data_IF_753177616308
#
_entry.id   IF_753177616308
#
_cell.length_a   1.000
_cell.length_b   1.000
_cell.length_c   1.000
_cell.angle_alpha   90.00
_cell.angle_beta   90.00
_cell.angle_gamma   90.00
#
_symmetry.space_group_name_H-M   'P 1'
#
loop_
_entity.id
_entity.type
_entity.pdbx_description
1 polymer ?
#
# COMPACT_ATOMS: atom_id res chain seq x y z
N UNK A 1 -5.12 9.95 18.45
CA UNK A 1 -5.01 9.33 16.97
C UNK A 1 -3.96 8.20 17.09
N UNK A 2 -4.69 7.05 16.87
CA UNK A 2 -3.70 5.84 16.95
C UNK A 2 -3.67 5.76 15.16
N UNK A 3 -2.50 5.56 15.41
CA UNK A 3 -1.86 5.37 13.49
C UNK A 3 -2.04 3.40 13.32
N UNK A 4 -2.48 3.03 12.37
CA UNK A 4 -2.46 1.71 11.95
C UNK A 4 -1.80 1.76 10.70
N UNK A 5 -1.74 0.66 10.40
CA UNK A 5 -0.57 -0.01 9.14
C UNK A 5 -1.50 -1.27 8.52
N UNK A 6 -2.31 -1.27 8.01
CA UNK A 6 -3.16 -1.94 7.37
C UNK A 6 -2.21 -2.72 5.91
N UNK A 7 -2.10 -3.96 5.79
CA UNK A 7 -1.28 -4.42 3.92
C UNK A 7 -2.33 -5.43 3.76
N UNK A 8 -2.65 -5.17 2.67
CA UNK A 8 -3.58 -6.01 1.86
C UNK A 8 -3.16 -6.71 0.56
N UNK A 9 -3.32 -8.25 0.75
CA UNK A 9 -2.82 -9.29 -0.32
C UNK A 9 -3.50 -10.13 -0.48
N UNK A 10 -3.01 -11.13 -1.53
CA UNK A 10 -3.95 -11.76 -2.29
C UNK A 10 -3.34 -11.65 -3.57
N UNK A 11 -4.49 -12.67 -4.44
CA UNK A 11 -4.14 -12.94 -6.09
C UNK A 11 -4.44 -11.65 -6.75
N UNK A 12 -4.08 -11.62 -8.00
CA UNK A 12 -4.58 -10.77 -9.42
C UNK A 12 -5.67 -10.95 -9.06
N UNK A 13 -6.43 -9.94 -9.57
CA UNK A 13 -7.50 -9.54 -9.89
C UNK A 13 -8.95 -9.72 -8.60
N UNK A 14 -8.33 -10.23 -7.79
CA UNK A 14 -9.65 -10.88 -6.71
C UNK A 14 -10.05 -9.19 -5.78
N UNK A 15 -9.93 -8.02 -6.36
CA UNK A 15 -10.76 -7.13 -5.97
C UNK A 15 -10.43 -6.12 -4.88
N UNK A 16 -8.93 -5.97 -4.56
CA UNK A 16 -8.33 -5.68 -3.11
C UNK A 16 -8.04 -4.42 -3.86
N UNK A 17 -7.51 -3.46 -5.08
CA UNK A 17 -8.12 -2.48 -5.39
C UNK A 17 -9.02 -1.34 -5.33
N UNK A 18 -10.06 -1.80 -5.60
CA UNK A 18 -11.03 -1.43 -5.48
C UNK A 18 -11.78 -1.55 -4.04
N UNK A 19 -11.61 -2.95 -3.16
CA UNK A 19 -11.87 -2.66 -1.87
C UNK A 19 -11.06 -1.59 -0.89
N UNK A 20 -10.57 -1.54 -1.67
CA UNK A 20 -9.10 0.06 -1.42
C UNK A 20 -9.73 1.25 -1.46
N UNK A 21 -9.83 1.45 -3.10
CA UNK A 21 -10.46 2.93 -3.74
C UNK A 21 -12.04 3.36 -3.12
N UNK A 22 -12.65 2.21 -3.10
CA UNK A 22 -14.49 2.15 -2.83
C UNK A 22 -14.08 2.87 -1.11
N UNK A 23 -13.33 1.97 -0.36
CA UNK A 23 -13.46 2.67 0.96
C UNK A 23 -12.97 4.18 1.12
N UNK A 24 -12.21 4.58 0.57
CA UNK A 24 -11.34 5.89 0.36
C UNK A 24 -11.82 6.69 -0.39
N UNK A 25 -12.71 6.51 -1.45
CA UNK A 25 -12.91 7.64 -2.39
C UNK A 25 -14.42 7.62 -2.27
N UNK A 26 -15.56 6.87 -2.16
CA UNK A 26 -16.56 6.59 -2.26
C UNK A 26 -16.90 6.30 -3.94
N UNK A 27 -16.02 5.35 -4.81
CA UNK A 27 -16.56 5.41 -5.70
C UNK A 27 -15.60 4.10 -6.21
N UNK A 28 -15.63 3.56 -7.18
CA UNK A 28 -15.75 2.54 -7.75
C UNK A 28 -15.05 2.72 -9.09
N UNK A 29 -13.14 2.08 -9.28
CA UNK A 29 -12.75 2.40 -10.36
C UNK A 29 -13.23 2.14 -11.90
N UNK A 30 -13.41 3.56 -12.72
CA UNK A 30 -13.80 2.91 -14.00
C UNK A 30 -12.81 1.56 -15.26
N UNK A 31 -11.77 1.77 -14.88
CA UNK A 31 -11.12 0.73 -15.29
C UNK A 31 -9.88 0.04 -14.58
N UNK A 32 -9.46 -1.18 -14.86
CA UNK A 32 -8.54 -2.04 -14.03
C UNK A 32 -7.23 -1.63 -14.24
N UNK A 33 -6.70 -0.94 -13.67
CA UNK A 33 -5.18 -0.70 -13.89
C UNK A 33 -4.62 -1.97 -12.71
N UNK A 34 -3.34 -2.36 -12.89
CA UNK A 34 -2.53 -3.69 -12.20
C UNK A 34 -1.86 -3.01 -11.05
N UNK A 35 -2.32 -2.93 -10.13
CA UNK A 35 -1.21 -2.55 -8.79
C UNK A 35 -0.30 -3.31 -8.86
N UNK A 36 0.97 -2.36 -8.70
CA UNK A 36 2.51 -2.70 -8.36
C UNK A 36 2.64 -2.47 -7.18
N UNK A 37 2.25 -1.43 -6.28
CA UNK A 37 2.03 -1.28 -5.04
C UNK A 37 1.76 0.55 -4.91
N UNK A 38 0.43 0.62 -4.30
CA UNK A 38 0.13 1.87 -3.51
C UNK A 38 -0.61 2.45 -2.24
N UNK A 39 -0.25 3.65 -1.80
CA UNK A 39 -0.58 3.79 -0.12
C UNK A 39 -1.82 4.37 -0.41
N UNK A 40 -2.84 4.35 0.40
CA UNK A 40 -3.69 5.05 0.27
C UNK A 40 -4.14 5.38 1.91
N UNK A 41 -4.70 6.17 2.30
CA UNK A 41 -5.03 6.82 3.67
C UNK A 41 -6.35 7.42 4.31
N UNK A 42 -7.17 6.94 5.63
CA UNK A 42 -8.09 7.08 5.52
C UNK A 42 -8.30 7.63 7.39
N UNK A 43 -9.37 8.35 7.77
CA UNK A 43 -9.42 9.14 9.30
C UNK A 43 -10.68 8.73 9.77
N UNK A 44 -11.21 7.89 10.63
CA UNK A 44 -12.56 7.35 11.00
C UNK A 44 -12.30 7.49 12.79
N UNK A 45 -13.83 7.35 13.14
CA UNK A 45 -13.85 6.97 14.14
C UNK A 45 -14.39 5.34 14.47
N UNK A 46 -13.19 4.18 15.16
CA UNK A 46 -13.96 3.12 16.03
C UNK A 46 -13.87 2.84 17.09
N UNK A 47 -15.42 2.13 17.46
CA UNK A 47 -15.45 2.06 18.98
C UNK A 47 -14.93 3.82 19.54
N UNK A 48 -15.23 4.45 19.24
CA UNK A 48 -14.88 5.79 19.49
C UNK A 48 -13.69 6.10 19.98
N UNK A 49 -13.13 5.65 18.77
CA UNK A 49 -11.32 5.83 19.35
C UNK A 49 -11.09 6.60 17.60
N UNK A 50 -9.99 7.59 17.80
CA UNK A 50 -10.04 8.07 16.69
C UNK A 50 -9.11 7.76 15.82
N UNK A 51 -8.85 7.22 14.70
CA UNK A 51 -7.62 5.93 14.05
C UNK A 51 -7.21 7.03 12.66
N UNK A 52 -6.14 7.14 12.27
CA UNK A 52 -5.51 7.09 11.25
C UNK A 52 -5.17 5.87 10.98
N UNK A 53 -5.74 4.96 9.56
CA UNK A 53 -5.27 3.63 9.15
C UNK A 53 -4.42 4.44 7.48
N UNK A 54 -3.44 3.92 7.57
CA UNK A 54 -2.89 3.69 6.16
C UNK A 54 -3.25 2.56 5.45
N UNK A 55 -3.78 2.13 4.59
CA UNK A 55 -3.58 1.29 3.20
C UNK A 55 -2.81 1.20 2.38
N UNK A 56 -1.34 -0.84 2.62
CA UNK A 56 -1.01 -0.57 1.57
C UNK A 56 -1.28 -1.58 0.78
N UNK A 57 -1.95 -1.23 -0.53
CA UNK A 57 -2.11 -2.52 -2.07
C UNK A 57 -0.99 -2.88 -2.73
N UNK A 58 -1.06 -3.95 -3.07
CA UNK A 58 -0.04 -5.00 -3.30
C UNK A 58 -0.38 -5.63 -4.67
N UNK A 59 0.85 -5.84 -5.23
CA UNK A 59 0.85 -6.58 -6.53
C UNK A 59 0.24 -7.83 -6.25
N UNK A 60 -0.72 -8.35 -6.83
CA UNK A 60 -0.91 -9.95 -6.66
C UNK A 60 -0.46 -11.31 -7.65
N UNK A 61 0.23 -10.55 -8.19
CA UNK A 61 1.21 -10.76 -9.27
C UNK A 61 2.70 -11.75 -8.80
N UNK A 62 2.76 -12.92 -9.28
CA UNK A 62 4.18 -13.22 -8.89
C UNK A 62 5.61 -12.85 -9.25
N UNK A 63 5.41 -11.96 -9.91
CA UNK A 63 6.67 -11.29 -10.47
C UNK A 63 7.24 -10.51 -9.42
N UNK A 64 6.39 -10.02 -8.47
CA UNK A 64 6.41 -9.06 -7.32
C UNK A 64 6.55 -9.93 -6.32
N UNK A 65 7.26 -11.17 -6.17
CA UNK A 65 6.81 -11.92 -4.53
C UNK A 65 7.98 -11.81 -3.97
N UNK A 66 9.18 -10.75 -4.32
CA UNK A 66 10.31 -10.40 -3.67
C UNK A 66 10.19 -8.96 -3.79
N UNK A 67 9.48 -8.08 -4.58
CA UNK A 67 9.03 -6.64 -3.75
C UNK A 67 7.98 -6.56 -2.75
N UNK A 68 7.01 -7.57 -2.82
CA UNK A 68 5.78 -7.36 -1.81
C UNK A 68 6.22 -7.32 -0.45
N UNK A 69 7.41 -8.29 0.23
CA UNK A 69 7.40 -8.60 1.51
C UNK A 69 8.51 -7.41 2.45
N UNK A 70 8.76 -6.31 1.44
CA UNK A 70 9.49 -4.58 1.69
C UNK A 70 7.84 -4.03 2.14
N UNK A 71 6.78 -4.27 1.56
CA UNK A 71 5.67 -3.52 2.06
C UNK A 71 5.27 -4.18 3.77
N UNK A 72 6.00 -5.20 4.34
CA UNK A 72 5.63 -5.77 5.63
C UNK A 72 6.30 -5.63 7.07
N UNK A 73 7.16 -4.65 7.13
CA UNK A 73 7.96 -4.49 8.23
C UNK A 73 6.70 -3.27 8.93
N UNK A 74 6.41 -3.45 10.47
CA UNK A 74 5.66 -2.77 11.12
C UNK A 74 4.56 -2.64 11.20
N UNK A 75 3.84 -3.68 10.05
CA UNK A 75 2.22 -3.93 9.60
C UNK A 75 1.56 -4.31 11.24
N UNK A 76 0.72 -3.74 11.81
CA UNK A 76 -0.26 -3.85 13.03
C UNK A 76 -1.12 -4.36 12.54
N UNK A 77 -2.01 -5.08 10.97
CA UNK A 77 -3.26 -5.94 10.92
C UNK A 77 -2.41 -6.27 9.49
N UNK A 78 -2.73 -7.18 8.86
CA UNK A 78 -2.95 -8.32 7.63
C UNK A 78 -4.14 -8.40 6.69
N UNK A 79 -5.12 -8.14 5.79
CA UNK A 79 -5.83 -8.62 5.05
C UNK A 79 -5.27 -9.51 4.11
N UNK A 80 -5.56 -10.99 3.87
CA UNK A 80 -5.62 -11.80 2.95
C UNK A 80 -6.73 -12.14 2.35
N UNK A 81 -6.87 -11.34 0.83
CA UNK A 81 -7.98 -11.35 0.10
C UNK A 81 -8.36 -12.40 -0.85
N UNK A 82 -9.02 -13.01 -1.09
CA UNK A 82 -9.64 -14.08 -2.40
C UNK A 82 -10.46 -13.52 -2.67
N UNK A 83 -11.02 -14.33 -4.25
CA UNK A 83 -12.22 -13.57 -4.66
C UNK A 83 -13.50 -14.85 -4.58
N UNK A 84 -14.64 -15.09 -3.78
CA UNK A 84 -15.47 -15.76 -3.77
C UNK A 84 -15.96 -16.47 -5.11
N UNK A 85 -15.75 -16.15 -6.41
CA UNK A 85 -16.12 -16.85 -7.80
C UNK A 85 -15.11 -16.66 -8.61
N UNK A 86 -13.68 -17.17 -8.12
CA UNK A 86 -12.15 -17.37 -8.09
C UNK A 86 -11.41 -18.64 -7.23
N UNK A 87 -12.36 -19.92 -7.81
CA UNK A 87 -11.80 -20.73 -6.36
C UNK A 87 -10.26 -20.90 -6.11
N UNK A 88 -9.26 -20.83 -7.10
CA UNK A 88 -7.71 -20.66 -6.77
C UNK A 88 -7.65 -19.94 -6.31
N UNK A 89 -7.93 -18.74 -5.95
CA UNK A 89 -7.81 -17.60 -5.58
C UNK A 89 -7.79 -17.73 -3.83
N UNK A 90 -8.97 -18.88 -3.24
CA UNK A 90 -9.04 -19.66 -2.25
C UNK A 90 -8.27 -20.40 -1.56
N UNK A 91 -7.74 -20.87 -2.68
CA UNK A 91 -6.77 -22.27 -2.24
C UNK A 91 -5.43 -22.14 -2.52
N UNK A 92 -5.24 -20.67 -2.97
CA UNK A 92 -4.01 -19.32 -2.82
C UNK A 92 -3.75 -18.96 -1.66
N UNK A 93 -4.75 -19.11 -0.43
CA UNK A 93 -4.54 -18.69 0.85
C UNK A 93 -4.03 -19.00 1.86
N UNK A 94 -3.95 -20.43 1.71
CA UNK A 94 -3.01 -21.43 2.52
C UNK A 94 -2.08 -21.89 1.83
N UNK A 95 -1.88 -22.17 0.49
CA UNK A 95 -0.61 -22.34 -0.47
C UNK A 95 0.15 -21.20 -0.42
N UNK A 96 -0.12 -20.35 -0.43
CA UNK A 96 1.11 -18.69 -0.83
C UNK A 96 0.52 -17.53 -0.02
N UNK A 97 -0.60 -17.32 0.42
CA UNK A 97 -0.48 -15.59 1.16
C UNK A 97 -0.20 -16.35 2.73
N UNK A 98 -0.97 -17.22 3.43
CA UNK A 98 -0.45 -16.93 4.89
C UNK A 98 0.87 -17.42 5.12
N UNK A 99 1.63 -18.07 4.41
CA UNK A 99 2.93 -19.05 4.44
C UNK A 99 3.74 -17.52 4.58
N UNK A 100 3.56 -16.86 3.52
CA UNK A 100 4.78 -15.64 2.91
C UNK A 100 3.93 -14.25 4.36
N UNK A 101 2.79 -14.23 5.16
CA UNK A 101 2.57 -13.33 5.32
C UNK A 101 3.28 -14.06 7.15
N UNK A 102 2.90 -15.11 7.35
CA UNK A 102 3.69 -15.93 8.90
C UNK A 102 5.15 -15.99 8.72
N UNK A 103 5.94 -16.18 7.38
CA UNK A 103 7.30 -16.03 7.23
C UNK A 103 8.17 -14.57 7.62
N UNK A 104 7.61 -13.32 7.32
CA UNK A 104 7.70 -12.21 7.67
C UNK A 104 7.20 -11.51 8.87
N UNK A 105 6.07 -11.72 8.97
CA UNK A 105 5.03 -11.33 10.28
C UNK A 105 4.50 -11.93 11.21
N UNK A 106 5.30 -13.02 11.73
CA UNK A 106 4.81 -14.39 12.50
C UNK A 106 3.92 -13.49 13.69
N UNK A 107 3.76 -12.46 14.12
CA UNK A 107 2.58 -11.56 15.59
C UNK A 107 1.94 -11.38 14.93
N UNK A 108 1.43 -10.48 13.66
CA UNK A 108 0.68 -9.23 13.11
C UNK A 108 -0.91 -10.28 12.94
N UNK A 109 -2.37 -9.70 13.26
CA UNK A 109 -3.58 -10.34 13.15
C UNK A 109 -4.16 -10.14 11.43
N UNK A 110 -4.05 -11.71 11.42
CA UNK A 110 -5.02 -11.37 9.81
C UNK A 110 -6.19 -11.68 10.10
N UNK A 111 -7.41 -11.01 8.94
CA UNK A 111 -8.19 -11.13 8.55
C UNK A 111 -8.31 -11.41 7.26
N UNK A 112 -9.35 -12.83 7.04
CA UNK A 112 -10.22 -13.19 5.58
C UNK A 112 -10.85 -12.34 5.35
N UNK A 113 -10.44 -12.13 3.87
CA UNK A 113 -11.56 -11.56 3.07
C UNK A 113 -12.10 -11.88 2.46
N UNK A 114 -13.19 -12.35 1.91
CA UNK A 114 -14.06 -13.15 0.32
C UNK A 114 -14.75 -11.92 0.07
N UNK A 115 -14.11 -11.14 -1.07
CA UNK A 115 -14.49 -10.61 -2.11
C UNK A 115 -15.36 -10.63 -3.22
N UNK A 116 -16.09 -9.84 -3.96
CA UNK A 116 -17.32 -10.26 -5.12
C UNK A 116 -18.58 -11.37 -4.30
N UNK A 117 -18.59 -10.80 -3.66
CA UNK A 117 -19.91 -11.10 -2.47
C UNK A 117 -21.02 -11.08 -3.38
N UNK A 118 -21.17 -10.02 -4.15
CA UNK A 118 -22.48 -10.05 -5.33
C UNK A 118 -22.26 -10.99 -6.67
N UNK A 119 -21.25 -11.14 -6.75
CA UNK A 119 -21.38 -12.62 -7.80
C UNK A 119 -21.47 -13.86 -7.44
N UNK A 120 -21.79 -14.17 -5.77
CA UNK A 120 -21.56 -15.64 -5.40
C UNK A 120 -23.29 -16.20 -6.04
N UNK A 121 -24.39 -15.39 -6.18
CA UNK A 121 -25.44 -15.69 -6.32
C UNK A 121 -26.09 -15.06 -7.81
N UNK A 122 -24.94 -14.87 -8.72
CA UNK A 122 -25.32 -14.79 -10.14
C UNK A 122 -25.41 -15.55 -10.81
N UNK A 123 -26.20 -15.53 -12.04
CA UNK A 123 -26.50 -16.45 -12.78
C UNK A 123 -25.23 -16.88 -13.83
N UNK A 124 -24.96 -15.93 -14.56
CA UNK A 124 -24.11 -16.00 -15.58
C UNK A 124 -22.53 -16.38 -14.56
N UNK A 125 -22.24 -16.16 -13.73
CA UNK A 125 -21.20 -16.19 -13.18
C UNK A 125 -21.36 -17.68 -12.49
N UNK A 126 -22.25 -18.38 -11.94
CA UNK A 126 -22.63 -19.30 -11.71
C UNK A 126 -22.45 -20.52 -12.79
N UNK A 127 -23.01 -20.03 -14.06
CA UNK A 127 -22.98 -21.03 -15.57
C UNK A 127 -21.40 -21.39 -15.82
N UNK A 128 -20.72 -19.96 -15.99
CA UNK A 128 -18.93 -19.93 -16.11
C UNK A 128 -18.21 -21.02 -15.26
N UNK A 129 -19.00 -21.23 -13.94
CA UNK A 129 -18.60 -21.90 -13.22
C UNK A 129 -18.58 -23.49 -13.25
N UNK A 130 -19.72 -23.51 -13.35
CA UNK A 130 -20.25 -25.06 -13.89
C UNK A 130 -19.39 -25.88 -15.13
N UNK A 131 -19.54 -25.06 -16.33
CA UNK A 131 -18.76 -25.33 -17.34
C UNK A 131 -17.19 -26.29 -16.98
N UNK A 132 -16.83 -25.11 -16.28
CA UNK A 132 -15.21 -25.35 -16.03
C UNK A 132 -15.40 -26.62 -14.37
N UNK A 133 -16.54 -26.97 -13.70
CA UNK A 133 -16.50 -27.98 -13.10
C UNK A 133 -16.14 -27.50 -11.56
N UNK A 134 -16.45 -26.26 -11.63
CA UNK A 134 -16.17 -25.34 -10.21
C UNK A 134 -17.60 -24.89 -9.75
N UNK A 135 -17.27 -24.31 -8.52
CA UNK A 135 -18.62 -23.34 -7.48
C UNK A 135 -18.03 -22.42 -6.89
N UNK A 136 -19.16 -21.02 -6.83
CA UNK A 136 -18.44 -20.12 -5.88
C UNK A 136 -18.08 -20.94 -4.25
N UNK A 137 -17.28 -19.73 -3.74
CA UNK A 137 -16.42 -20.21 -2.74
C UNK A 137 -17.89 -20.17 -1.18
N UNK A 138 -18.23 -21.33 -0.49
CA UNK A 138 -19.34 -20.84 0.68
C UNK A 138 -18.65 -20.36 1.72
N UNK A 139 -19.62 -19.80 2.78
CA UNK A 139 -19.50 -18.95 3.69
C UNK A 139 -18.77 -19.84 4.42
N UNK A 140 -19.67 -21.29 4.94
CA UNK A 140 -18.44 -22.36 5.64
C UNK A 140 -17.16 -22.96 4.90
N UNK A 141 -16.76 -23.04 3.84
CA UNK A 141 -15.14 -23.03 2.98
C UNK A 141 -15.00 -21.84 3.83
N UNK A 142 -15.46 -20.57 3.83
CA UNK A 142 -14.40 -19.68 4.06
C UNK A 142 -14.00 -18.97 5.85
N UNK A 143 -15.37 -19.98 6.30
CA UNK A 143 -15.14 -19.74 8.21
C UNK A 143 -13.39 -20.93 8.42
N UNK A 144 -13.84 -22.27 7.76
CA UNK A 144 -12.86 -23.28 8.07
C UNK A 144 -11.47 -22.76 7.25
N UNK A 145 -11.43 -22.06 6.74
CA UNK A 145 -10.39 -21.82 5.96
C UNK A 145 -9.54 -20.29 6.98
N UNK A 146 -10.50 -19.22 7.48
CA UNK A 146 -10.36 -18.68 8.83
C UNK A 146 -9.60 -19.76 9.67
N UNK A 147 -10.29 -20.62 10.27
CA UNK A 147 -9.59 -21.57 11.86
C UNK A 147 -8.48 -21.60 11.30
N UNK A 148 -8.23 -22.53 10.05
CA UNK A 148 -7.30 -23.21 9.80
C UNK A 148 -5.98 -22.57 9.71
N UNK A 149 -6.10 -20.90 8.64
CA UNK A 149 -5.18 -20.18 8.83
C UNK A 149 -4.79 -19.07 10.32
N UNK A 150 -5.34 -19.43 11.11
CA UNK A 150 -5.68 -18.63 12.53
C UNK A 150 -6.12 -17.08 12.34
N UNK A 151 -6.59 -16.84 11.10
CA UNK A 151 -7.16 -15.75 11.18
C UNK A 151 -8.07 -15.23 12.44
N UNK A 152 -7.88 -13.97 12.63
CA UNK A 152 -8.50 -13.11 14.16
C UNK A 152 -10.72 -13.15 13.61
N UNK A 153 -10.46 -12.76 12.28
CA UNK A 153 -11.68 -12.16 11.80
C UNK A 153 -11.71 -13.49 10.27
N UNK A 154 -13.68 -13.95 10.01
CA UNK A 154 -13.53 -14.07 8.51
C UNK A 154 -14.57 -12.92 8.38
N UNK A 155 -14.17 -11.98 6.97
CA UNK A 155 -15.32 -11.14 6.47
C UNK A 155 -15.79 -11.57 4.99
N UNK A 156 -17.04 -11.28 4.52
CA UNK A 156 -17.86 -11.37 3.49
C UNK A 156 -17.92 -9.46 2.71
N UNK A 157 -17.05 -9.28 1.53
CA UNK A 157 -17.32 -7.94 0.88
C UNK A 157 -17.68 -7.75 -0.80
N UNK A 158 -18.82 -6.73 -0.68
CA UNK A 158 -18.65 -6.71 -2.22
C UNK A 158 -18.22 -5.35 -2.47
N UNK A 159 -17.73 -5.10 -3.26
CA UNK A 159 -16.73 -4.02 -4.10
C UNK A 159 -17.67 -2.72 -4.46
N UNK A 160 -19.26 -2.68 -4.13
CA UNK A 160 -20.10 -1.80 -4.38
C UNK A 160 -20.91 -1.45 -2.94
N UNK A 161 -20.51 -2.06 -1.86
CA UNK A 161 -21.43 -1.25 -1.05
C UNK A 161 -20.61 -0.82 0.25
N UNK A 162 -20.88 0.07 0.56
CA UNK A 162 -19.82 0.92 1.27
C UNK A 162 -20.31 -0.15 3.35
N UNK A 163 -21.51 -0.15 3.47
CA UNK A 163 -21.75 -0.78 4.67
C UNK A 163 -20.63 -2.24 4.46
N UNK A 164 -20.32 -2.81 3.67
CA UNK A 164 -19.72 -4.38 3.33
C UNK A 164 -18.29 -3.75 3.59
N UNK A 165 -17.59 -3.19 2.82
CA UNK A 165 -16.40 -2.43 2.83
C UNK A 165 -16.01 -1.60 4.34
N UNK A 166 -17.02 -1.52 4.85
CA UNK A 166 -16.41 -0.68 6.51
C UNK A 166 -16.42 -1.79 7.21
N UNK A 167 -17.47 -2.84 7.42
CA UNK A 167 -17.26 -4.14 8.02
C UNK A 167 -15.57 -4.89 8.06
N UNK A 168 -15.03 -4.72 7.27
CA UNK A 168 -13.65 -5.34 6.90
C UNK A 168 -12.55 -4.39 7.35
N UNK A 169 -12.67 -3.29 6.89
CA UNK A 169 -12.02 -2.20 8.12
C UNK A 169 -12.10 -2.04 9.46
N UNK A 170 -13.38 -2.01 9.81
CA UNK A 170 -13.37 -1.94 11.42
C UNK A 170 -13.04 -3.06 11.90
N UNK A 171 -13.36 -4.78 11.61
CA UNK A 171 -12.75 -5.41 12.07
C UNK A 171 -11.36 -5.89 12.34
N UNK A 172 -10.60 -5.28 10.82
CA UNK A 172 -9.45 -4.74 10.90
C UNK A 172 -8.99 -3.92 12.20
N UNK A 173 -9.11 -2.82 12.11
CA UNK A 173 -8.92 -1.90 13.03
C UNK A 173 -9.14 -2.55 14.51
N UNK A 174 -10.20 -3.09 14.85
CA UNK A 174 -10.59 -3.91 15.87
C UNK A 174 -9.44 -4.78 17.07
N UNK A 175 -9.00 -5.71 15.36
CA UNK A 175 -7.76 -7.01 15.87
C UNK A 175 -6.99 -5.98 15.94
N UNK A 176 -6.68 -4.45 15.85
CA UNK A 176 -5.52 -3.51 16.85
C UNK A 176 -5.85 -3.45 17.96
N UNK A 177 -6.62 -2.72 17.86
CA UNK A 177 -7.13 -1.81 18.96
C UNK A 177 -7.72 -2.91 20.32
N UNK A 178 -8.58 -3.58 20.41
CA UNK A 178 -8.77 -4.85 21.30
C UNK A 178 -7.88 -6.30 20.92
N UNK A 179 -6.71 -6.62 20.88
CA UNK A 179 -6.32 -7.89 20.73
C UNK A 179 -6.92 -9.16 21.71
N UNK A 180 -7.57 -9.78 20.93
CA UNK A 180 -7.80 -11.39 22.14
C UNK A 180 -6.94 -12.50 21.74
N UNK A 181 -6.33 -13.20 23.08
CA UNK A 181 -6.12 -13.85 22.65
C UNK A 181 -6.30 -15.09 21.98
N UNK A 182 -5.48 -15.94 21.33
CA UNK A 182 -5.62 -16.38 19.63
C UNK A 182 -6.77 -17.63 19.70
N UNK A 183 -7.46 -18.17 20.89
CA UNK A 183 -8.57 -18.81 20.86
C UNK A 183 -10.37 -17.82 20.53
N UNK A 184 -9.64 -17.92 19.29
CA UNK A 184 -10.89 -17.81 18.78
C UNK A 184 -12.22 -18.14 18.40
N UNK A 185 -13.35 -18.34 19.01
CA UNK A 185 -14.42 -18.88 18.39
C UNK A 185 -15.39 -18.42 17.29
N UNK A 186 -15.52 -18.70 16.44
CA UNK A 186 -16.29 -18.61 15.56
C UNK A 186 -17.77 -18.51 15.08
N UNK A 187 -18.28 -18.87 16.50
CA UNK A 187 -19.90 -18.97 16.71
C UNK A 187 -20.66 -17.64 16.32
N UNK A 188 -21.30 -17.45 15.96
CA UNK A 188 -22.34 -16.65 14.60
C UNK A 188 -23.50 -16.06 15.60
N UNK A 189 -22.87 -15.01 15.58
CA UNK A 189 -23.84 -13.82 16.12
C UNK A 189 -24.31 -12.84 15.34
N UNK A 190 -26.03 -13.33 14.61
CA UNK A 190 -26.61 -12.32 13.73
C UNK A 190 -26.68 -10.71 14.53
N UNK A 191 -26.48 -10.08 13.39
CA UNK A 191 -26.78 -8.72 14.32
C UNK A 191 -27.54 -8.06 14.70
N UNK A 192 -27.83 -7.81 16.02
CA UNK A 192 -28.93 -6.94 16.61
C UNK A 192 -29.40 -5.74 16.05
N UNK A 193 -30.74 -5.22 16.22
CA UNK A 193 -30.96 -4.37 15.62
C UNK A 193 -31.30 -3.25 16.81
N UNK A 194 -30.72 -1.66 16.00
CA UNK A 194 -30.14 -0.54 16.63
C UNK A 194 -30.88 -0.17 17.94
N UNK A 195 -30.34 -0.04 19.01
CA UNK A 195 -30.31 0.72 20.41
C UNK A 195 -29.45 1.47 20.88
N UNK A 196 -29.68 2.17 21.75
CA UNK A 196 -28.48 3.82 22.13
C UNK A 196 -28.27 3.45 24.27
N UNK A 197 -27.81 4.60 24.70
CA UNK A 197 -26.71 4.05 25.37
C UNK A 197 -26.70 4.43 26.86
N UNK A 198 -25.96 3.82 27.54
CA UNK A 198 -25.31 4.66 28.58
C UNK A 198 -24.06 3.57 29.44
N UNK A 199 -22.57 4.33 28.99
CA UNK A 199 -22.04 5.59 30.22
C UNK A 199 -21.60 5.02 31.34
N UNK A 200 -20.40 5.25 31.30
CA UNK A 200 -19.45 5.17 33.13
C UNK A 200 -18.90 3.88 33.03
N UNK A 201 -17.64 3.83 33.80
CA UNK A 201 -16.74 4.49 33.97
C UNK A 201 -15.11 3.86 34.60
N UNK A 202 -14.16 4.56 35.14
CA UNK A 202 -13.19 4.61 35.92
C UNK A 202 -11.69 4.00 35.75
N UNK A 203 -10.75 4.48 35.61
CA UNK A 203 -8.97 3.93 35.83
C UNK A 203 -8.69 4.43 38.13
N UNK A 204 -7.27 4.15 37.48
CA UNK A 204 -6.02 3.97 37.32
C UNK A 204 -5.40 2.70 37.97
N UNK A 205 -4.00 2.58 38.58
CA UNK A 205 -2.54 3.79 37.88
C UNK A 205 -1.69 2.83 37.29
N UNK A 206 -0.78 3.27 37.15
CA UNK A 206 0.91 3.24 36.62
C UNK A 206 1.72 2.70 37.39
N UNK A 207 2.53 2.02 36.98
CA UNK A 207 4.26 2.30 36.98
C UNK A 207 4.99 1.87 36.22
N UNK A 208 6.10 2.36 36.59
CA UNK A 208 7.59 2.05 35.34
C UNK A 208 8.36 0.96 36.24
N UNK A 209 9.48 0.71 35.62
CA UNK A 209 10.54 1.05 34.29
C UNK A 209 11.63 0.35 34.30
N UNK A 210 12.19 1.16 33.13
CA UNK A 210 13.60 0.82 33.09
C UNK A 210 14.51 -0.51 32.69
N UNK A 211 14.96 -0.86 31.20
CA UNK A 211 15.73 -1.28 31.15
C UNK A 211 16.42 -1.79 29.72
N UNK A 212 16.79 -1.91 28.48
CA UNK A 212 18.01 -1.20 28.23
C UNK A 212 19.04 -2.43 28.12
N UNK A 213 19.26 -2.83 27.11
CA UNK A 213 21.14 -3.71 26.95
C UNK A 213 20.83 -3.64 25.53
N UNK A 214 22.30 -2.88 24.91
CA UNK A 214 22.02 -2.78 23.68
C UNK A 214 23.56 -4.11 23.40
N UNK A 215 23.58 -4.48 22.21
CA UNK A 215 25.00 -5.24 21.16
C UNK A 215 24.74 -5.18 20.11
N UNK A 216 25.77 -4.40 19.88
CA UNK A 216 26.44 -4.39 18.43
C UNK A 216 27.47 -5.44 18.23
N UNK A 217 28.24 -6.03 16.89
CA UNK A 217 28.03 -5.57 15.53
C UNK A 217 28.07 -7.54 15.22
N UNK A 218 28.34 -7.55 13.41
CA UNK A 218 28.63 -7.10 12.46
C UNK A 218 27.81 -7.40 11.15
N UNK A 219 27.83 -7.62 9.74
CA UNK A 219 28.47 -6.77 8.77
C UNK A 219 29.09 -7.72 8.63
N UNK A 220 28.38 -8.63 7.07
CA UNK A 220 29.45 -8.23 5.57
C UNK A 220 28.05 -9.07 4.76
N UNK A 221 27.47 -8.21 4.28
CA UNK A 221 26.61 -8.39 2.67
C UNK A 221 26.26 -7.35 2.02
N UNK A 222 27.18 -6.53 1.72
CA UNK A 222 26.79 -4.90 1.45
C UNK A 222 27.09 -5.00 0.14
N UNK A 223 26.57 -4.78 -0.67
CA UNK A 223 26.68 -4.22 -2.36
C UNK A 223 25.66 -4.06 -3.23
N UNK A 224 24.67 -4.71 -2.98
CA UNK A 224 23.30 -4.96 -3.69
C UNK A 224 21.68 -4.41 -3.17
N UNK A 225 21.69 -5.09 -1.85
CA UNK A 225 20.70 -5.06 -1.07
C UNK A 225 20.22 -3.64 -0.73
N UNK A 226 21.34 -2.56 -0.71
CA UNK A 226 21.38 -1.15 -0.05
C UNK A 226 21.14 -0.03 -1.17
N UNK A 227 21.44 -0.37 -2.48
CA UNK A 227 20.40 0.50 -3.49
C UNK A 227 19.50 -0.04 -3.76
N UNK A 228 18.88 -1.07 -3.50
CA UNK A 228 16.89 -0.85 -3.58
C UNK A 228 16.03 -0.61 -2.05
N UNK A 229 16.96 -0.84 -0.78
CA UNK A 229 16.22 -0.28 -0.04
C UNK A 229 16.50 1.36 0.32
N UNK A 230 17.46 2.25 -0.92
CA UNK A 230 17.31 3.40 -1.33
C UNK A 230 16.89 3.88 -2.23
N UNK A 231 16.10 2.67 -3.05
CA UNK A 231 15.31 3.15 -4.09
C UNK A 231 14.04 3.13 -2.81
N UNK A 232 13.68 2.47 -2.07
CA UNK A 232 12.20 2.55 -1.71
C UNK A 232 11.66 3.55 -0.55
N UNK A 233 13.12 4.16 -0.08
CA UNK A 233 13.15 5.20 1.04
C UNK A 233 12.76 6.11 0.00
N UNK A 234 13.53 6.25 -1.48
CA UNK A 234 12.86 7.36 -2.50
C UNK A 234 11.44 7.26 -3.05
N UNK A 235 11.05 6.16 -3.07
CA UNK A 235 9.20 6.08 -3.18
C UNK A 235 8.56 6.18 -2.12
N UNK A 236 9.20 6.40 -0.62
CA UNK A 236 8.18 6.68 0.57
C UNK A 236 8.42 8.30 0.26
N UNK A 237 9.31 8.54 0.35
CA UNK A 237 9.21 10.53 -0.24
C UNK A 237 8.53 11.33 -1.36
N UNK A 238 8.46 10.16 -2.59
CA UNK A 238 8.21 10.43 -3.88
C UNK A 238 6.54 10.01 -3.71
N UNK A 239 5.63 10.42 -2.74
CA UNK A 239 4.59 9.76 -2.73
C UNK A 239 3.26 10.79 -2.61
N UNK A 240 3.72 11.83 -3.33
CA UNK A 240 3.35 13.27 -3.84
C UNK A 240 3.97 14.01 -5.34
N UNK A 241 4.67 12.91 -5.90
CA UNK A 241 5.69 13.18 -6.69
C UNK A 241 5.12 12.42 -8.55
N UNK A 242 4.20 12.14 -8.58
CA UNK A 242 3.71 11.24 -9.96
C UNK A 242 4.62 11.28 -11.28
N UNK A 243 5.37 12.10 -11.80
CA UNK A 243 6.32 11.94 -12.24
C UNK A 243 7.52 11.10 -12.05
N UNK A 244 8.01 11.70 -10.79
CA UNK A 244 9.32 10.81 -9.93
C UNK A 244 8.88 9.26 -9.68
N UNK A 245 7.73 9.15 -9.73
CA UNK A 245 6.98 7.70 -9.22
C UNK A 245 6.96 6.95 -10.23
N UNK A 246 6.48 7.29 -11.39
CA UNK A 246 6.68 6.73 -12.83
C UNK A 246 8.23 6.57 -13.26
N UNK A 247 8.90 7.49 -13.04
CA UNK A 247 10.06 7.21 -13.37
C UNK A 247 11.37 6.42 -12.41
N UNK A 248 11.05 6.52 -11.11
CA UNK A 248 11.59 5.34 -9.99
C UNK A 248 11.33 4.01 -10.28
N UNK A 249 9.72 3.45 -10.79
CA UNK A 249 8.94 2.70 -11.42
C UNK A 249 9.60 1.98 -12.61
N UNK A 250 10.05 2.93 -13.39
CA UNK A 250 10.20 2.18 -15.08
C UNK A 250 11.68 2.00 -14.73
N UNK A 251 12.81 2.76 -13.07
CA UNK A 251 14.08 2.41 -12.99
C UNK A 251 13.82 0.80 -12.24
N UNK A 252 12.95 0.44 -11.31
CA UNK A 252 13.12 -0.60 -10.19
C UNK A 252 12.36 -1.98 -11.47
N UNK A 253 11.73 -1.57 -12.97
CA UNK A 253 11.25 -2.41 -13.70
C UNK A 253 12.44 -2.68 -14.09
N UNK A 254 13.43 -2.25 -14.75
CA UNK A 254 14.43 -2.18 -15.51
C UNK A 254 15.95 -3.43 -14.47
N UNK A 255 16.08 -2.53 -13.29
CA UNK A 255 16.83 -2.94 -12.36
C UNK A 255 16.28 -4.74 -12.01
N UNK A 256 14.99 -4.90 -11.60
CA UNK A 256 14.31 -6.52 -11.18
C UNK A 256 14.72 -7.47 -12.87
N UNK A 257 14.58 -7.07 -14.21
CA UNK A 257 14.79 -7.69 -15.32
C UNK A 257 15.83 -7.67 -15.85
N UNK A 258 16.77 -6.64 -15.18
CA UNK A 258 17.95 -6.81 -15.70
C UNK A 258 18.56 -6.67 -17.49
N UNK A 259 17.50 -5.62 -17.92
CA UNK A 259 17.44 -5.30 -19.43
C UNK A 259 17.93 -4.14 -19.74
N UNK A 260 18.45 -4.03 -20.59
CA UNK A 260 19.25 -2.82 -20.86
C UNK A 260 18.14 -1.84 -21.30
N UNK A 261 18.36 -0.84 -20.85
CA UNK A 261 17.29 0.61 -20.36
C UNK A 261 17.08 1.23 -22.08
N UNK A 262 16.17 1.18 -22.94
CA UNK A 262 15.75 1.65 -23.81
C UNK A 262 15.57 3.29 -24.31
N UNK A 263 15.78 3.84 -25.03
CA UNK A 263 16.09 4.78 -25.50
C UNK A 263 15.15 5.81 -25.22
N UNK A 264 13.92 5.57 -25.26
CA UNK A 264 12.58 6.35 -24.60
C UNK A 264 12.24 6.17 -23.67
N UNK A 265 12.36 5.00 -22.09
CA UNK A 265 12.98 4.81 -20.66
C UNK A 265 13.99 5.96 -20.38
N UNK A 266 15.01 5.95 -21.13
CA UNK A 266 15.91 6.93 -20.60
C UNK A 266 15.55 8.12 -21.21
N UNK A 267 15.08 8.78 -21.58
CA UNK A 267 14.19 9.97 -22.07
C UNK A 267 13.08 10.52 -21.23
N UNK A 268 12.31 9.32 -20.20
CA UNK A 268 11.17 9.94 -19.27
C UNK A 268 11.90 10.21 -18.12
N UNK A 269 12.98 8.75 -17.40
CA UNK A 269 13.92 9.22 -16.08
C UNK A 269 14.53 10.39 -16.68
N UNK A 270 15.07 10.85 -17.53
CA UNK A 270 15.92 12.22 -18.05
C UNK A 270 14.43 13.53 -17.82
N UNK A 271 13.85 13.21 -18.33
CA UNK A 271 12.36 14.22 -17.71
C UNK A 271 11.99 14.25 -16.48
N UNK A 272 12.27 13.55 -15.55
CA UNK A 272 12.07 13.34 -14.45
C UNK A 272 12.82 14.07 -13.40
N UNK A 273 14.30 13.84 -13.89
CA UNK A 273 15.66 13.60 -13.09
C UNK A 273 16.67 15.03 -13.98
N UNK A 274 16.74 15.45 -15.06
CA UNK A 274 17.21 16.48 -15.42
C UNK A 274 16.18 18.13 -15.14
N UNK A 275 17.62 19.24 -14.73
CA UNK A 275 16.92 20.29 -14.18
C UNK A 275 16.24 20.75 -15.69
N UNK A 276 14.87 21.36 -15.85
CA UNK A 276 14.36 21.88 -16.61
C UNK A 276 15.24 23.17 -17.64
N UNK A 277 16.05 24.09 -16.54
CA UNK A 277 17.01 25.02 -17.14
C UNK A 277 18.28 24.30 -17.45
N UNK A 278 19.42 24.07 -16.90
CA UNK A 278 20.95 23.31 -17.16
C UNK A 278 20.65 22.33 -17.70
N UNK A 279 19.62 21.39 -18.21
CA UNK A 279 19.48 20.04 -18.43
C UNK A 279 20.60 19.34 -18.40
N UNK A 280 20.89 19.40 -17.07
CA UNK A 280 21.91 18.32 -16.48
C UNK A 280 21.30 17.77 -15.13
N UNK A 281 21.62 16.79 -14.77
CA UNK A 281 20.72 15.90 -13.20
C UNK A 281 20.95 16.61 -12.79
N UNK A 282 19.42 16.94 -11.47
CA UNK A 282 19.17 17.68 -10.50
C UNK A 282 20.32 17.54 -9.38
N UNK A 283 20.52 18.87 -8.71
CA UNK A 283 21.93 19.24 -7.62
C UNK A 283 20.64 19.98 -7.32
N UNK A 284 20.60 19.79 -5.62
CA UNK A 284 19.21 20.37 -4.83
C UNK A 284 17.95 20.85 -5.36
N UNK A 285 17.53 19.36 -5.14
CA UNK A 285 15.94 19.59 -6.07
C UNK A 285 15.12 20.49 -5.81
N UNK A 286 14.57 21.51 -6.45
CA UNK A 286 13.11 22.44 -6.71
C UNK A 286 12.04 21.41 -6.86
N UNK A 287 10.85 21.56 -6.15
CA UNK A 287 9.39 20.47 -6.31
C UNK A 287 8.85 22.15 -6.87
N UNK A 288 8.06 21.92 -7.75
CA UNK A 288 6.61 23.15 -8.54
C UNK A 288 5.12 22.05 -7.64
N UNK A 289 4.72 22.67 -7.26
CA UNK A 289 3.24 22.52 -6.56
C UNK A 289 2.16 22.66 -8.13
N UNK A 290 2.33 23.33 -9.02
CA UNK A 290 1.76 23.66 -10.45
C UNK A 290 1.78 22.55 -11.15
N UNK A 291 2.93 21.51 -11.28
CA UNK A 291 2.86 20.41 -12.07
C UNK A 291 3.28 19.34 -11.38
N UNK A 292 2.77 19.03 -10.08
CA UNK A 292 3.63 18.23 -9.06
C UNK A 292 4.68 17.19 -9.39
N UNK A 293 6.05 18.67 -9.66
CA UNK A 293 7.19 17.71 -9.91
C UNK A 293 8.20 17.98 -9.81
N UNK A 294 9.79 17.37 -9.60
CA UNK A 294 10.61 18.32 -9.83
C UNK A 294 11.16 19.09 -11.08
N UNK A 295 11.26 20.70 -10.57
CA UNK A 295 11.82 21.46 -11.86
C UNK A 295 12.85 21.87 -12.51
N UNK A 296 13.81 21.79 -11.43
CA UNK A 296 15.30 22.17 -11.40
C UNK A 296 16.29 22.17 -10.21
N UNK A 297 17.56 22.39 -10.37
CA UNK A 297 18.41 22.65 -9.22
C UNK A 297 18.10 23.80 -8.88
N UNK A 298 18.31 24.34 -7.22
CA UNK A 298 18.01 25.04 -6.66
C UNK A 298 18.61 26.96 -7.29
N UNK A 299 19.92 26.71 -7.32
CA UNK A 299 20.78 27.73 -7.96
C UNK A 299 19.73 28.15 -9.19
N UNK A 300 20.07 27.29 -10.33
CA UNK A 300 18.70 27.59 -11.66
C UNK A 300 17.73 27.99 -11.69
N UNK A 301 16.98 27.85 -10.68
CA UNK A 301 15.64 28.37 -10.06
C UNK A 301 15.46 29.26 -9.80
N UNK A 302 15.90 29.88 -8.53
CA UNK A 302 16.38 30.88 -8.17
C UNK A 302 16.74 32.22 -9.08
N UNK A 303 17.67 31.83 -9.94
CA UNK A 303 17.62 32.65 -10.53
C UNK A 303 16.72 32.72 -12.33
N UNK A 304 16.01 32.04 -12.43
CA UNK A 304 14.89 31.79 -12.92
C UNK A 304 14.02 32.75 -12.75
N UNK A 305 13.44 32.61 -11.51
CA UNK A 305 12.46 33.73 -10.81
C UNK A 305 13.12 34.75 -10.87
N UNK A 306 13.71 35.45 -10.61
CA UNK A 306 14.31 36.99 -11.41
C UNK A 306 14.48 37.41 -12.88
N UNK A 307 13.75 36.48 -13.21
CA UNK A 307 13.21 36.97 -14.93
C UNK A 307 12.18 36.23 -15.44
N UNK A 308 11.41 35.51 -14.91
CA UNK A 308 9.88 35.15 -15.22
C UNK A 308 9.05 34.13 -13.64
N UNK A 309 8.20 34.68 -14.10
CA UNK A 309 7.25 33.59 -12.64
C UNK A 309 7.01 32.57 -12.95
N UNK A 310 7.16 32.26 -14.28
CA UNK A 310 6.82 30.87 -14.78
C UNK A 310 6.98 29.53 -14.57
N UNK A 311 6.47 28.37 -14.38
CA UNK A 311 7.28 27.52 -14.23
C UNK A 311 7.94 26.77 -15.24
N UNK A 312 9.55 26.64 -14.69
CA UNK A 312 10.81 26.15 -15.31
C UNK A 312 10.50 24.67 -16.40
N UNK A 313 9.54 24.19 -15.70
CA UNK A 313 8.87 22.61 -16.29
C UNK A 313 7.67 22.95 -17.60
N UNK A 314 6.34 23.17 -16.75
CA UNK A 314 5.29 23.16 -17.58
C UNK A 314 5.05 24.36 -17.89
N UNK A 315 5.93 25.76 -17.57
CA UNK A 315 5.45 27.01 -18.22
C UNK A 315 4.37 27.54 -17.56
N UNK A 316 3.58 27.17 -16.53
CA UNK A 316 2.32 27.64 -16.20
C UNK A 316 2.34 29.02 -14.95
N UNK A 317 1.87 29.80 -15.23
CA UNK A 317 1.89 31.21 -14.75
C UNK A 317 2.21 31.31 -12.86
N UNK A 318 2.36 31.89 -12.60
CA UNK A 318 2.46 32.29 -10.66
C UNK A 318 3.22 31.32 -10.11
N UNK A 319 4.12 30.58 -10.75
CA UNK A 319 4.74 29.39 -10.09
C UNK A 319 5.78 29.73 -9.14
N UNK A 320 6.24 31.29 -8.83
CA UNK A 320 7.28 31.45 -8.17
C UNK A 320 6.45 31.28 -6.56
N UNK A 321 5.94 31.29 -5.82
CA UNK A 321 5.36 31.19 -4.94
C UNK A 321 5.28 29.40 -4.17
N UNK A 322 4.90 29.09 -5.48
CA UNK A 322 4.78 27.86 -5.29
C UNK A 322 5.64 26.59 -6.04
N UNK A 323 6.79 26.91 -5.64
CA UNK A 323 8.18 25.71 -5.58
C UNK A 323 8.59 25.77 -4.85
N UNK A 324 9.42 24.38 -3.48
CA UNK A 324 9.82 24.23 -2.47
C UNK A 324 11.02 23.53 -2.43
N UNK A 325 12.35 23.53 -2.18
CA UNK A 325 13.36 22.98 -1.98
C UNK A 325 12.95 21.65 -0.73
N UNK A 326 13.47 20.29 -1.61
CA UNK A 326 13.59 19.43 -1.05
C UNK A 326 14.45 18.85 -0.50
N UNK A 327 14.79 18.25 0.37
CA UNK A 327 15.91 18.60 1.49
C UNK A 327 16.00 16.62 1.58
N UNK A 328 16.92 15.87 2.01
CA UNK A 328 16.91 14.63 2.51
C UNK A 328 17.46 13.72 0.79
N UNK A 329 16.88 14.14 -0.25
CA UNK A 329 17.25 12.97 -1.13
C UNK A 329 18.74 12.83 -1.78
N UNK A 330 19.40 13.68 -1.03
CA UNK A 330 20.51 13.77 -1.89
C UNK A 330 21.40 12.69 -2.13
N UNK A 331 21.40 11.52 -1.02
CA UNK A 331 21.93 10.01 -1.15
C UNK A 331 21.38 9.32 -1.88
N UNK A 332 20.05 9.23 -1.95
CA UNK A 332 19.14 7.85 -2.81
C UNK A 332 19.44 8.75 -4.07
N UNK A 333 19.46 9.89 -4.78
CA UNK A 333 20.20 10.42 -5.55
C UNK A 333 21.43 10.54 -6.22
N UNK A 334 22.19 9.96 -5.62
CA UNK A 334 24.05 9.53 -5.70
C UNK A 334 23.95 8.46 -6.72
N UNK A 335 22.85 7.33 -6.34
CA UNK A 335 22.81 6.02 -7.45
C UNK A 335 22.57 6.86 -8.78
N UNK A 336 21.81 7.40 -9.14
CA UNK A 336 20.87 7.60 -10.27
C UNK A 336 21.57 8.83 -10.94
N UNK A 337 22.96 9.71 -10.39
CA UNK A 337 23.80 10.32 -11.07
C UNK A 337 24.87 9.46 -12.33
N UNK A 338 24.75 8.33 -11.65
CA UNK A 338 25.61 7.09 -13.04
C UNK A 338 25.05 6.95 -14.07
N UNK A 339 23.88 7.12 -14.08
CA UNK A 339 22.95 7.16 -15.35
C UNK A 339 23.12 8.61 -16.34
N UNK A 340 23.38 9.68 -15.49
CA UNK A 340 22.98 10.98 -16.20
C UNK A 340 24.83 11.56 -16.61
N UNK A 341 25.60 10.96 -17.75
CA UNK A 341 26.68 11.17 -17.22
C UNK A 341 27.22 13.06 -17.91
N UNK A 342 28.15 13.30 -16.45
CA UNK A 342 28.27 14.77 -16.38
C UNK A 342 28.76 16.18 -17.15
#
# INVERSE_FOLDING_TARGET
MQNIKCVVVGDKAVGKTCLLINYTTDAVPAEYVPTVFEIYYAHMMVDGKPVSLGLWDTAGLEDYDKLRPLSYPQTDVFLICFSLVMPSSFENVRAKWFNEVRHHCKEAPIILVGTMLDLRDDEDTIEELEEKKLSPITCEQGLFMAKEIGAVKYVECTGLALRSLKMVFDEAIRAVLNPKPTNVDFSFKQPPAATSPTTQQTAPPRTNNTNQRTSQKSDDAAGIGEVTEKIQELLLVSQRLPDVTAAIRELTDVAAQKVTISPSQLQTIKQAFCCAVCKKFIKEPMFSLCCQSFVGCKACVERRRETSENCAKCRGRNAGNNMLEVRGLGDAFSVLRSLFNE
#
